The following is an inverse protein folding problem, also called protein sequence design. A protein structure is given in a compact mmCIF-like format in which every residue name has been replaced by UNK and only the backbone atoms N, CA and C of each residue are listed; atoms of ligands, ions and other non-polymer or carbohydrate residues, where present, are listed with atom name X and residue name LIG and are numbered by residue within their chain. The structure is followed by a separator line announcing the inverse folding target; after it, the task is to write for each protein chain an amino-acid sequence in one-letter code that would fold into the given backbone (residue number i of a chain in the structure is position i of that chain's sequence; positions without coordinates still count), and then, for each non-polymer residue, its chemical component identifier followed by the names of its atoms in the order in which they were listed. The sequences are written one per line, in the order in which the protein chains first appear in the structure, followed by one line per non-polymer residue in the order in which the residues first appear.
data_IF_352041540475
#
_entry.id   IF_352041540475
#
_cell.length_a   1.000
_cell.length_b   1.000
_cell.length_c   1.000
_cell.angle_alpha   90.00
_cell.angle_beta   90.00
_cell.angle_gamma   90.00
#
_symmetry.space_group_name_H-M   'P 1'
#
loop_
_entity.id
_entity.type
_entity.pdbx_description
1 polymer ?
#
# COMPACT_ATOMS: atom_id res chain seq x y z
N UNK A 1 0.33 -3.43 25.39
CA UNK A 1 1.92 -3.68 25.70
C UNK A 1 2.55 -4.70 25.41
N UNK A 2 2.64 -4.93 24.04
CA UNK A 2 3.45 -6.29 23.82
C UNK A 2 4.73 -6.23 24.19
N UNK A 3 4.69 -8.04 25.52
CA UNK A 3 5.79 -8.41 25.91
C UNK A 3 6.87 -8.75 25.01
N UNK A 4 7.71 -8.52 25.65
CA UNK A 4 9.41 -8.60 25.17
C UNK A 4 9.67 -9.70 24.90
N UNK A 5 10.22 -10.29 23.96
CA UNK A 5 11.35 -11.90 24.21
C UNK A 5 12.38 -11.67 24.10
N UNK A 6 12.35 -12.24 25.58
CA UNK A 6 13.78 -12.13 25.92
C UNK A 6 14.90 -13.19 25.80
N UNK A 7 14.12 -14.20 24.81
CA UNK A 7 15.49 -15.76 24.42
C UNK A 7 15.58 -15.17 23.09
N UNK A 8 16.32 -15.60 22.66
CA UNK A 8 16.73 -16.07 21.33
C UNK A 8 16.31 -17.18 21.25
N UNK A 9 14.64 -17.53 20.41
CA UNK A 9 14.00 -18.83 20.44
C UNK A 9 14.82 -18.77 18.82
N UNK A 10 15.05 -20.40 18.44
CA UNK A 10 15.58 -20.77 17.36
C UNK A 10 14.28 -21.03 16.83
N UNK A 11 14.65 -21.53 15.06
CA UNK A 11 13.62 -21.80 14.60
C UNK A 11 13.60 -24.07 14.76
N UNK A 12 14.71 -24.57 15.31
CA UNK A 12 14.97 -25.55 15.79
C UNK A 12 13.92 -25.81 16.87
N UNK A 13 13.45 -24.78 17.82
CA UNK A 13 12.50 -24.97 18.83
C UNK A 13 11.32 -25.00 18.59
N UNK A 14 11.06 -24.97 17.59
CA UNK A 14 9.36 -24.26 16.74
C UNK A 14 8.35 -25.59 16.86
N UNK A 15 9.04 -26.84 16.99
CA UNK A 15 8.16 -27.25 17.84
C UNK A 15 7.54 -27.80 19.10
N UNK A 16 8.44 -27.17 19.91
CA UNK A 16 8.51 -27.23 21.37
C UNK A 16 6.79 -26.05 21.83
N UNK A 17 5.86 -26.79 22.02
CA UNK A 17 4.70 -25.76 22.45
C UNK A 17 4.94 -24.67 22.93
N UNK A 18 5.89 -24.68 24.43
CA UNK A 18 5.85 -23.74 24.80
C UNK A 18 7.00 -22.25 24.18
N UNK A 19 7.43 -22.43 23.63
CA UNK A 19 7.96 -21.48 22.82
C UNK A 19 7.48 -21.10 21.38
N UNK A 20 6.47 -21.68 21.17
CA UNK A 20 5.30 -21.97 20.22
C UNK A 20 4.52 -20.24 21.14
N UNK A 21 3.86 -20.64 21.92
CA UNK A 21 2.89 -19.44 22.98
C UNK A 21 3.85 -18.76 22.95
N UNK A 22 5.12 -18.48 23.20
CA UNK A 22 5.72 -17.14 23.29
C UNK A 22 5.79 -16.09 22.12
N UNK A 23 5.73 -16.45 21.39
CA UNK A 23 5.25 -15.88 19.70
C UNK A 23 3.71 -15.80 19.79
N UNK A 24 3.32 -16.73 20.49
CA UNK A 24 1.49 -15.90 20.72
C UNK A 24 1.08 -15.31 20.86
N UNK A 25 1.57 -15.04 22.40
CA UNK A 25 1.86 -14.04 23.36
C UNK A 25 2.47 -12.96 23.25
N UNK A 26 3.57 -12.45 22.46
CA UNK A 26 4.10 -11.83 21.50
C UNK A 26 3.19 -11.04 20.90
N UNK A 27 2.36 -11.80 19.80
CA UNK A 27 1.62 -11.39 18.51
C UNK A 27 0.06 -10.86 19.35
N UNK A 28 -0.11 -11.09 20.86
CA UNK A 28 -1.47 -10.82 21.10
C UNK A 28 -2.78 -11.57 20.60
N UNK A 29 -2.24 -12.84 20.25
CA UNK A 29 -3.41 -13.69 19.63
C UNK A 29 -4.59 -14.19 20.81
N UNK A 30 -5.43 -14.14 20.30
CA UNK A 30 -6.94 -14.80 21.23
C UNK A 30 -6.72 -15.95 21.86
N UNK A 31 -7.07 -16.71 22.57
CA UNK A 31 -7.05 -17.92 23.02
C UNK A 31 -7.69 -18.66 22.34
N UNK A 32 -9.01 -18.51 21.28
CA UNK A 32 -9.56 -19.29 20.04
C UNK A 32 -8.37 -19.16 19.11
N UNK A 33 -7.53 -18.19 18.37
CA UNK A 33 -6.61 -17.93 17.66
C UNK A 33 -5.41 -19.22 17.75
N UNK A 34 -4.95 -18.91 19.26
CA UNK A 34 -3.91 -19.98 19.87
C UNK A 34 -4.32 -21.50 19.97
N UNK A 35 -5.30 -22.17 20.22
CA UNK A 35 -6.24 -23.05 20.60
C UNK A 35 -5.94 -23.51 18.98
N UNK A 36 -6.22 -22.79 18.03
CA UNK A 36 -6.47 -23.15 16.49
C UNK A 36 -5.59 -23.67 15.66
N UNK A 37 -4.49 -22.88 16.06
CA UNK A 37 -3.04 -22.98 15.62
C UNK A 37 -2.16 -24.01 16.46
N UNK A 38 -2.59 -24.79 17.79
CA UNK A 38 -1.87 -25.56 18.20
C UNK A 38 -2.23 -27.15 17.96
N UNK A 39 -3.77 -27.09 17.90
CA UNK A 39 -4.35 -28.36 17.62
C UNK A 39 -3.96 -28.66 15.92
N UNK A 40 -3.58 -27.55 14.69
CA UNK A 40 -2.55 -27.68 13.76
C UNK A 40 -1.79 -28.11 13.74
N UNK A 41 -0.90 -27.57 14.67
CA UNK A 41 0.63 -27.78 14.54
C UNK A 41 0.91 -29.50 15.32
N UNK A 42 -0.23 -29.69 16.10
CA UNK A 42 -0.35 -31.31 16.89
C UNK A 42 -0.80 -32.42 15.43
N UNK A 43 -1.76 -31.93 14.60
CA UNK A 43 -2.16 -32.67 13.31
C UNK A 43 -0.93 -32.67 12.95
N UNK A 44 0.02 -31.60 11.98
CA UNK A 44 1.31 -32.17 11.61
C UNK A 44 2.32 -32.77 11.91
N UNK A 45 2.08 -32.62 13.32
CA UNK A 45 3.96 -33.61 14.01
C UNK A 45 3.14 -35.32 13.96
N UNK A 46 1.91 -35.01 13.93
CA UNK A 46 1.66 -36.81 13.25
C UNK A 46 1.19 -37.37 12.23
N UNK A 47 1.57 -36.41 11.36
CA UNK A 47 1.68 -36.47 9.66
C UNK A 47 2.82 -36.49 9.42
N UNK A 48 3.80 -37.65 8.64
CA UNK A 48 4.93 -37.47 8.29
C UNK A 48 5.05 -36.41 7.08
N UNK A 49 3.67 -36.48 6.33
CA UNK A 49 3.46 -36.11 4.94
C UNK A 49 3.24 -34.30 4.96
N UNK A 50 2.02 -34.36 6.54
CA UNK A 50 1.95 -32.42 6.54
C UNK A 50 3.94 -32.08 6.97
N UNK A 51 4.52 -32.51 7.99
CA UNK A 51 5.95 -32.16 8.24
C UNK A 51 6.22 -32.10 7.17
N UNK A 52 6.51 -33.38 6.08
CA UNK A 52 7.67 -33.22 4.91
C UNK A 52 7.06 -31.53 4.52
N UNK A 53 5.81 -31.73 4.18
CA UNK A 53 5.15 -30.26 3.01
C UNK A 53 5.40 -28.90 3.66
N UNK A 54 5.09 -29.28 5.50
CA UNK A 54 5.28 -28.42 6.41
C UNK A 54 6.82 -27.11 6.17
N UNK A 55 8.26 -28.02 6.18
CA UNK A 55 9.00 -28.05 6.10
C UNK A 55 9.97 -27.75 4.75
N UNK A 56 9.14 -28.14 3.55
CA UNK A 56 9.75 -27.57 1.94
C UNK A 56 9.11 -26.50 1.99
N UNK A 57 7.69 -26.13 2.23
CA UNK A 57 7.66 -24.49 2.29
C UNK A 57 7.97 -23.22 3.45
N UNK A 58 8.55 -23.57 4.68
CA UNK A 58 9.39 -22.94 5.18
C UNK A 58 10.44 -22.73 4.94
N UNK A 59 11.23 -23.96 4.11
CA UNK A 59 12.30 -23.56 3.69
C UNK A 59 12.12 -22.72 2.11
N UNK A 60 10.90 -22.65 1.36
CA UNK A 60 10.98 -22.20 -0.05
C UNK A 60 10.61 -20.89 0.92
N UNK A 61 10.38 -20.49 1.94
CA UNK A 61 9.51 -19.13 2.24
C UNK A 61 10.85 -18.45 3.18
N UNK A 62 10.86 -18.62 4.58
CA UNK A 62 11.94 -18.09 5.27
C UNK A 62 13.00 -18.05 5.13
N UNK A 63 13.56 -18.86 4.30
CA UNK A 63 15.18 -19.35 4.29
C UNK A 63 15.40 -19.09 2.85
N UNK A 64 14.99 -19.21 1.56
CA UNK A 64 14.73 -18.81 0.18
C UNK A 64 13.95 -17.53 -0.08
N UNK A 65 13.65 -16.87 0.53
CA UNK A 65 12.63 -15.59 0.17
C UNK A 65 11.75 -16.09 -1.07
N UNK A 66 10.97 -17.24 -1.76
CA UNK A 66 10.45 -17.07 -2.60
C UNK A 66 8.68 -17.09 -1.81
N UNK A 67 8.36 -15.82 -1.32
CA UNK A 67 7.22 -15.62 -1.08
C UNK A 67 6.29 -15.50 -2.02
N UNK A 68 4.94 -15.89 -1.96
CA UNK A 68 3.95 -15.05 -2.68
C UNK A 68 3.86 -13.91 -2.20
N UNK A 69 3.61 -12.70 -3.34
CA UNK A 69 3.64 -11.50 -2.89
C UNK A 69 2.95 -10.89 -3.75
N UNK A 70 2.37 -11.63 -4.67
CA UNK A 70 0.92 -11.38 -5.66
C UNK A 70 0.01 -11.61 -4.98
N UNK A 71 -1.05 -9.77 -5.74
CA UNK A 71 -2.10 -9.99 -4.90
C UNK A 71 -3.31 -10.83 -5.04
N UNK A 72 -3.22 -11.76 -5.83
CA UNK A 72 -4.14 -13.00 -6.11
C UNK A 72 -4.26 -13.68 -4.69
N UNK A 73 -5.32 -14.67 -4.72
CA UNK A 73 -5.04 -15.66 -3.89
C UNK A 73 -4.15 -16.88 -3.95
N UNK A 74 -3.64 -17.07 -2.39
CA UNK A 74 -2.31 -18.05 -2.64
C UNK A 74 -3.35 -19.05 -2.71
N UNK A 75 -2.17 -19.82 -4.44
CA UNK A 75 -2.78 -21.21 -4.43
C UNK A 75 -1.88 -22.50 -3.63
N UNK A 76 -3.66 -23.09 -3.22
CA UNK A 76 -3.08 -24.06 -2.36
C UNK A 76 -2.27 -25.40 -2.92
N UNK A 77 -1.63 -26.29 -2.12
CA UNK A 77 -1.16 -27.80 -2.93
C UNK A 77 -2.30 -28.76 -2.61
N UNK A 78 -2.93 -29.33 -3.49
CA UNK A 78 -4.59 -30.10 -3.96
C UNK A 78 -3.99 -31.53 -2.99
N UNK A 79 -2.53 -31.69 -2.10
CA UNK A 79 -2.67 -32.85 -1.55
C UNK A 79 -2.78 -32.40 -0.14
N UNK A 80 -2.42 -30.85 0.20
CA UNK A 80 -2.31 -30.34 1.77
C UNK A 80 -4.12 -30.53 1.71
N UNK A 81 -4.96 -29.88 0.41
CA UNK A 81 -6.20 -29.27 0.47
C UNK A 81 -7.17 -31.10 0.85
N UNK A 82 -6.53 -31.64 -0.03
CA UNK A 82 -7.16 -33.12 0.24
C UNK A 82 -7.38 -33.69 1.83
N UNK A 83 -6.11 -33.44 2.53
CA UNK A 83 -6.10 -33.93 4.17
C UNK A 83 -6.63 -32.82 4.68
N UNK A 84 -6.27 -31.95 4.69
CA UNK A 84 -6.72 -30.73 5.43
C UNK A 84 -8.45 -30.36 5.37
N UNK A 85 -8.94 -29.84 4.23
CA UNK A 85 -9.81 -29.34 3.98
C UNK A 85 -9.74 -28.08 3.86
N UNK A 86 -10.95 -27.24 4.86
CA UNK A 86 -11.14 -26.29 5.42
C UNK A 86 -9.89 -25.81 6.44
N UNK A 87 -9.39 -26.95 6.64
CA UNK A 87 -7.79 -26.06 7.74
C UNK A 87 -6.72 -26.06 6.72
N UNK A 88 -6.89 -26.30 5.42
CA UNK A 88 -5.49 -26.26 4.59
C UNK A 88 -5.24 -24.68 5.20
N UNK A 89 -6.14 -23.51 4.70
CA UNK A 89 -5.30 -21.92 4.89
C UNK A 89 -4.93 -21.88 6.18
N UNK A 90 -5.28 -22.48 7.39
CA UNK A 90 -4.67 -22.30 8.61
C UNK A 90 -3.15 -23.08 9.25
N UNK A 91 -3.07 -24.43 8.23
CA UNK A 91 -1.74 -24.71 8.08
C UNK A 91 -0.54 -24.39 7.17
N UNK A 92 -1.02 -23.23 6.22
CA UNK A 92 -0.23 -22.52 5.67
C UNK A 92 -0.02 -21.01 6.08
N UNK A 93 -0.93 -20.85 7.45
CA UNK A 93 -0.52 -19.58 7.91
C UNK A 93 0.24 -20.01 9.01
N UNK A 94 0.46 -21.26 9.58
CA UNK A 94 1.32 -21.85 10.32
C UNK A 94 2.74 -21.76 10.29
N UNK A 95 2.90 -21.99 8.72
CA UNK A 95 4.06 -22.47 7.89
C UNK A 95 4.62 -20.94 7.87
N UNK A 96 4.05 -20.11 7.43
CA UNK A 96 4.12 -18.22 7.19
C UNK A 96 4.47 -17.69 8.94
N UNK A 97 4.24 -18.71 9.89
CA UNK A 97 4.27 -17.43 11.21
C UNK A 97 5.49 -18.69 11.82
N UNK A 98 5.55 -19.43 11.16
CA UNK A 98 7.35 -20.14 11.55
C UNK A 98 8.45 -19.61 10.85
N UNK A 99 8.64 -18.34 10.28
CA UNK A 99 9.20 -17.23 10.20
C UNK A 99 9.57 -16.07 10.71
N UNK A 100 8.64 -15.65 11.76
CA UNK A 100 8.98 -14.89 13.04
C UNK A 100 10.48 -15.32 13.77
N UNK A 101 11.00 -16.34 13.87
CA UNK A 101 12.20 -15.86 14.52
C UNK A 101 13.59 -15.74 13.12
N UNK A 102 13.39 -16.47 12.14
CA UNK A 102 14.15 -15.94 11.29
C UNK A 102 13.99 -14.32 10.49
N UNK A 103 12.55 -14.10 10.77
CA UNK A 103 12.45 -12.50 10.35
C UNK A 103 13.04 -11.55 11.38
N UNK A 104 12.94 -11.93 12.71
CA UNK A 104 13.74 -11.33 14.01
C UNK A 104 14.98 -10.88 13.33
N UNK A 105 15.42 -12.46 13.61
CA UNK A 105 17.26 -12.60 13.71
C UNK A 105 17.60 -11.19 12.12
N UNK A 106 16.71 -11.40 10.78
CA UNK A 106 16.95 -10.31 9.61
C UNK A 106 17.13 -8.92 10.41
N UNK A 107 15.97 -8.67 11.13
CA UNK A 107 15.98 -7.23 11.55
C UNK A 107 16.88 -6.87 12.57
N UNK A 108 17.48 -7.86 13.54
CA UNK A 108 18.93 -7.95 14.40
C UNK A 108 19.54 -7.42 13.78
N UNK A 109 20.20 -8.35 12.57
CA UNK A 109 21.21 -8.02 11.47
C UNK A 109 21.09 -6.65 11.36
N UNK A 110 20.19 -6.26 10.62
CA UNK A 110 20.19 -4.37 10.08
C UNK A 110 20.14 -3.68 11.17
N UNK A 111 20.07 -3.85 12.62
CA UNK A 111 20.10 -2.96 13.53
C UNK A 111 18.40 -2.47 13.93
N UNK A 112 17.38 -2.94 13.26
CA UNK A 112 15.86 -2.87 13.44
C UNK A 112 15.32 -2.92 15.15
N UNK A 113 14.77 -2.28 15.52
CA UNK A 113 14.32 -2.01 16.95
C UNK A 113 13.51 -3.16 17.01
N UNK A 114 13.25 -3.78 18.37
CA UNK A 114 11.96 -4.82 18.48
C UNK A 114 10.93 -4.48 18.55
N UNK A 115 10.51 -3.00 19.27
CA UNK A 115 9.61 -2.15 18.72
C UNK A 115 9.28 -1.95 17.74
N UNK A 116 10.25 -1.37 16.55
CA UNK A 116 9.56 -1.62 14.94
C UNK A 116 9.41 -2.85 14.66
N UNK A 117 10.16 -3.83 15.02
CA UNK A 117 9.37 -5.68 14.63
C UNK A 117 7.85 -5.38 15.09
N UNK A 118 7.64 -5.16 16.40
CA UNK A 118 6.24 -5.61 17.39
C UNK A 118 5.38 -4.90 16.65
N UNK A 119 5.68 -3.30 16.09
CA UNK A 119 4.99 -2.59 15.30
C UNK A 119 4.69 -3.05 14.22
N UNK A 120 5.13 -3.88 13.10
CA UNK A 120 5.03 -4.42 11.84
C UNK A 120 4.47 -5.36 11.97
N UNK A 121 4.64 -6.67 12.86
CA UNK A 121 3.99 -7.59 13.06
C UNK A 121 2.18 -7.57 13.76
N UNK A 122 2.19 -6.34 13.99
CA UNK A 122 0.43 -6.22 14.48
C UNK A 122 -0.50 -6.21 13.79
N UNK A 123 -0.06 -6.49 11.96
CA UNK A 123 -1.27 -6.49 11.49
C UNK A 123 -1.99 -8.27 11.50
N UNK A 124 -0.93 -8.98 12.23
CA UNK A 124 -1.07 -10.59 12.14
C UNK A 124 -2.51 -10.94 12.64
N UNK A 125 -2.48 -10.88 14.08
CA UNK A 125 -3.81 -11.13 14.50
C UNK A 125 -4.70 -10.86 14.34
N UNK A 126 -4.61 -9.11 13.83
CA UNK A 126 -5.62 -8.49 13.22
C UNK A 126 -6.69 -9.28 12.30
N UNK A 127 -5.77 -9.69 11.28
CA UNK A 127 -6.41 -10.53 10.08
C UNK A 127 -6.60 -12.06 10.55
N UNK A 128 -6.02 -12.43 11.27
CA UNK A 128 -6.79 -13.98 12.05
C UNK A 128 -8.10 -13.69 12.54
N UNK A 129 -8.34 -12.87 13.22
CA UNK A 129 -9.89 -12.41 13.85
C UNK A 129 -11.04 -11.98 12.88
N UNK A 130 -9.82 -11.00 11.91
CA UNK A 130 -10.96 -10.67 10.75
C UNK A 130 -11.72 -12.05 10.06
N UNK A 131 -10.44 -13.08 9.56
CA UNK A 131 -11.03 -14.12 8.84
C UNK A 131 -12.15 -14.88 9.84
N UNK A 132 -11.69 -15.38 10.90
CA UNK A 132 -12.46 -15.71 11.98
C UNK A 132 -13.71 -15.19 12.43
N UNK A 133 -13.95 -13.84 12.06
CA UNK A 133 -15.51 -13.36 12.38
C UNK A 133 -16.13 -13.19 10.62
N UNK A 134 -15.44 -13.29 9.90
CA UNK A 134 -16.01 -13.23 8.78
C UNK A 134 -16.48 -14.82 7.94
N UNK A 135 -15.70 -15.84 8.48
CA UNK A 135 -16.44 -17.05 8.14
C UNK A 135 -16.92 -18.47 9.17
N UNK A 136 -17.08 -17.54 10.10
CA UNK A 136 -17.08 -18.57 11.53
C UNK A 136 -16.02 -19.72 11.89
N UNK A 137 -14.43 -19.51 11.72
CA UNK A 137 -13.61 -20.58 11.25
C UNK A 137 -12.31 -19.75 11.34
N UNK A 138 -11.38 -20.60 11.82
CA UNK A 138 -10.55 -20.20 12.27
C UNK A 138 -9.38 -20.52 10.58
N UNK A 139 -8.43 -19.75 9.99
CA UNK A 139 -7.95 -19.41 9.31
C UNK A 139 -7.20 -18.71 8.41
N UNK A 140 -7.10 -18.07 7.28
CA UNK A 140 -6.59 -17.00 7.01
C UNK A 140 -6.53 -16.93 5.03
N UNK A 141 -6.74 -15.24 4.56
CA UNK A 141 -6.22 -15.50 3.38
C UNK A 141 -5.51 -14.38 2.52
N UNK A 142 -5.03 -13.35 3.67
CA UNK A 142 -4.04 -12.17 3.01
C UNK A 142 -2.79 -12.70 3.18
N UNK A 143 -2.00 -13.93 2.30
CA UNK A 143 -1.04 -14.33 2.34
C UNK A 143 0.30 -13.01 1.69
N UNK A 144 -0.43 -12.63 0.56
CA UNK A 144 0.32 -11.74 0.33
C UNK A 144 0.75 -10.51 0.83
N UNK A 145 -0.17 -10.37 1.89
CA UNK A 145 0.22 -8.90 2.76
C UNK A 145 1.67 -9.30 3.34
N UNK A 146 0.91 -10.44 4.95
CA UNK A 146 1.58 -10.68 5.99
C UNK A 146 3.64 -11.52 5.31
N UNK A 147 2.69 -11.97 4.11
CA UNK A 147 4.91 -12.09 3.49
C UNK A 147 5.30 -10.90 3.49
N UNK A 148 4.82 -9.61 3.05
CA UNK A 148 5.65 -8.30 3.06
C UNK A 148 6.14 -7.59 4.49
N UNK A 149 5.04 -8.73 5.54
CA UNK A 149 5.81 -8.24 7.03
C UNK A 149 7.02 -9.02 7.84
N UNK A 150 6.33 -10.20 6.62
CA UNK A 150 7.70 -11.19 7.61
C UNK A 150 9.04 -11.84 7.12
N UNK A 151 8.94 -10.86 5.43
CA UNK A 151 10.27 -11.02 4.27
C UNK A 151 10.83 -9.44 4.53
N UNK A 152 10.72 -9.01 5.61
CA UNK A 152 10.73 -7.39 6.21
C UNK A 152 10.67 -6.18 4.68
N UNK A 153 10.06 -6.32 4.04
CA UNK A 153 10.04 -5.92 3.30
C UNK A 153 8.90 -4.55 3.47
N UNK A 154 7.55 -5.07 4.25
CA UNK A 154 7.15 -3.45 4.79
C UNK A 154 7.83 -3.44 5.82
N UNK A 155 7.61 -2.20 6.50
CA UNK A 155 8.28 -1.41 7.88
C UNK A 155 7.01 -0.87 8.15
N UNK A 156 6.04 -0.96 9.36
CA UNK A 156 5.36 -0.28 10.45
C UNK A 156 5.94 1.10 11.43
N UNK A 157 5.56 2.15 10.54
CA UNK A 157 6.19 3.12 11.57
C UNK A 157 5.20 3.70 12.07
N UNK A 158 4.49 3.70 13.28
CA UNK A 158 3.52 4.78 14.22
C UNK A 158 2.13 4.58 13.30
N UNK A 159 1.50 5.50 12.30
CA UNK A 159 0.28 5.70 12.16
C UNK A 159 0.60 4.38 10.31
N UNK A 160 1.60 4.77 9.53
CA UNK A 160 1.87 4.29 7.85
C UNK A 160 2.75 3.01 8.16
N UNK A 161 2.43 2.38 7.43
CA UNK A 161 3.15 1.30 6.83
C UNK A 161 3.94 1.99 5.63
N UNK A 162 5.54 1.26 5.58
CA UNK A 162 6.36 1.57 4.57
C UNK A 162 6.74 1.02 3.70
N UNK A 163 7.00 0.02 2.10
CA UNK A 163 7.55 0.01 1.52
C UNK A 163 8.97 0.40 1.00
N UNK A 164 10.09 -0.27 0.59
CA UNK A 164 11.23 1.02 -0.28
C UNK A 164 10.54 -0.33 -1.76
N UNK A 165 10.30 0.76 -2.63
CA UNK A 165 10.13 0.01 -4.31
C UNK A 165 10.77 1.43 -5.34
N UNK A 166 10.82 0.35 -6.49
CA UNK A 166 10.88 1.78 -7.79
C UNK A 166 10.10 2.39 -7.85
N UNK A 167 10.20 3.30 -8.25
CA UNK A 167 8.56 4.01 -8.51
C UNK A 167 8.11 3.81 -9.92
N UNK A 168 7.24 3.32 -9.38
CA UNK A 168 6.47 2.12 -11.00
C UNK A 168 5.75 3.31 -11.88
N UNK A 169 5.56 4.63 -11.46
CA UNK A 169 4.70 5.82 -12.11
C UNK A 169 6.11 6.21 -13.42
N UNK A 170 5.47 6.70 -14.43
CA UNK A 170 6.44 7.04 -15.64
C UNK A 170 5.97 8.65 -15.75
N UNK A 171 5.59 9.49 -15.45
CA UNK A 171 5.33 11.19 -15.10
C UNK A 171 7.03 11.37 -14.55
N UNK A 172 7.24 12.69 -14.91
CA UNK A 172 8.75 13.20 -14.52
C UNK A 172 8.08 14.27 -13.42
N UNK A 173 8.29 14.27 -12.35
CA UNK A 173 8.66 15.32 -11.72
C UNK A 173 10.07 16.30 -11.76
N UNK A 174 9.64 17.51 -11.81
CA UNK A 174 10.21 18.45 -11.52
C UNK A 174 10.15 19.23 -10.59
N UNK A 175 11.34 20.02 -9.76
CA UNK A 175 11.24 20.87 -8.94
C UNK A 175 12.05 21.86 -9.32
N UNK A 176 11.60 23.02 -8.82
CA UNK A 176 11.92 24.40 -8.40
C UNK A 176 13.55 24.70 -7.75
N UNK A 177 14.53 25.20 -8.68
CA UNK A 177 15.76 25.36 -7.79
C UNK A 177 15.76 26.49 -6.59
N UNK A 178 14.78 27.34 -6.78
CA UNK A 178 14.86 28.34 -5.68
C UNK A 178 13.61 28.50 -5.16
N UNK A 179 12.73 27.63 -4.93
CA UNK A 179 11.44 27.87 -4.22
C UNK A 179 11.12 26.60 -4.07
N UNK A 180 10.24 26.33 -3.77
CA UNK A 180 9.62 25.06 -3.43
C UNK A 180 8.65 24.32 -4.18
N UNK A 181 8.58 24.79 -5.02
CA UNK A 181 7.31 24.65 -6.37
C UNK A 181 7.98 22.84 -6.80
N UNK A 182 7.05 22.01 -7.12
CA UNK A 182 7.20 20.67 -8.25
C UNK A 182 6.31 20.82 -9.10
N UNK A 183 6.71 20.31 -9.88
CA UNK A 183 5.36 20.03 -11.10
C UNK A 183 5.71 18.84 -11.63
N UNK A 184 4.75 18.11 -11.71
CA UNK A 184 4.78 16.88 -12.74
C UNK A 184 4.43 16.39 -14.18
N UNK A 185 5.29 16.24 -15.36
CA UNK A 185 5.13 16.05 -16.51
C UNK A 185 4.61 14.69 -17.15
N UNK A 186 3.18 14.98 -17.61
CA UNK A 186 2.57 13.83 -18.36
C UNK A 186 3.49 12.58 -18.95
N UNK A 187 3.05 11.08 -18.52
CA UNK A 187 3.46 9.97 -19.75
C UNK A 187 3.15 10.21 -21.20
N UNK A 188 4.43 10.18 -21.81
CA UNK A 188 3.57 10.25 -23.07
C UNK A 188 3.10 9.49 -24.06
N UNK A 189 3.40 7.76 -22.94
CA UNK A 189 3.04 6.85 -23.71
C UNK A 189 1.64 6.00 -23.21
N UNK A 190 0.42 7.34 -21.90
CA UNK A 190 -0.58 7.45 -21.67
C UNK A 190 -1.39 8.09 -22.16
N UNK A 191 -2.09 7.42 -23.17
CA UNK A 191 -2.97 8.20 -23.74
C UNK A 191 -3.91 9.33 -22.94
N UNK A 192 -4.78 10.08 -22.95
CA UNK A 192 -5.45 10.67 -22.13
C UNK A 192 -6.76 11.70 -22.60
N UNK A 193 -8.21 11.81 -21.81
CA UNK A 193 -9.52 12.46 -22.29
C UNK A 193 -9.55 13.49 -22.22
N UNK A 194 -10.26 13.95 -23.15
CA UNK A 194 -9.92 15.82 -23.29
C UNK A 194 -10.27 16.34 -21.80
N UNK A 195 -10.91 16.09 -20.57
CA UNK A 195 -10.50 16.42 -19.48
C UNK A 195 -9.26 15.88 -18.71
N UNK A 196 -8.05 15.31 -19.36
CA UNK A 196 -6.81 15.22 -18.79
C UNK A 196 -6.39 14.45 -17.95
N UNK A 197 -7.60 13.34 -17.66
CA UNK A 197 -7.42 11.95 -17.32
C UNK A 197 -6.67 10.97 -17.87
N UNK A 198 -6.36 10.00 -17.32
CA UNK A 198 -6.01 8.71 -18.40
C UNK A 198 -7.57 8.11 -19.00
N UNK A 199 -7.36 7.70 -20.64
CA UNK A 199 -8.12 6.69 -21.34
C UNK A 199 -8.13 5.61 -20.22
N UNK A 200 -8.80 4.74 -19.97
CA UNK A 200 -9.31 3.47 -19.16
C UNK A 200 -8.85 3.75 -17.91
N UNK A 201 -9.07 5.25 -17.23
CA UNK A 201 -9.84 5.51 -15.96
C UNK A 201 -11.46 5.66 -16.00
N UNK A 202 -11.72 5.34 -14.47
CA UNK A 202 -13.24 5.34 -14.67
C UNK A 202 -13.86 3.99 -14.82
N UNK A 203 -15.34 4.09 -15.45
CA UNK A 203 -16.08 2.88 -15.89
C UNK A 203 -15.63 2.10 -17.14
N UNK A 204 -14.74 1.03 -17.26
CA UNK A 204 -14.45 0.10 -18.34
C UNK A 204 -15.29 -0.18 -19.55
N UNK A 205 -16.45 0.19 -19.30
CA UNK A 205 -17.67 -0.09 -20.01
C UNK A 205 -18.57 1.22 -20.56
N UNK A 206 -17.56 2.63 -20.32
CA UNK A 206 -17.81 3.80 -20.73
C UNK A 206 -16.80 4.21 -21.88
N UNK A 207 -16.75 3.66 -23.31
CA UNK A 207 -16.28 4.07 -24.85
C UNK A 207 -15.69 5.77 -24.33
N UNK A 208 -14.65 6.22 -24.27
CA UNK A 208 -14.14 7.66 -24.38
C UNK A 208 -14.17 7.59 -26.20
N UNK A 209 -14.58 8.53 -26.52
CA UNK A 209 -14.41 8.68 -27.80
C UNK A 209 -13.49 8.90 -28.72
N UNK A 210 -12.87 8.66 -29.20
CA UNK A 210 -11.43 8.50 -30.22
C UNK A 210 -11.02 10.40 -30.05
N UNK A 211 -11.86 11.13 -30.89
CA UNK A 211 -11.86 12.39 -30.98
C UNK A 211 -11.84 13.30 -29.76
N UNK A 212 -12.06 12.40 -28.37
CA UNK A 212 -11.67 13.32 -26.79
C UNK A 212 -9.70 12.72 -26.49
N UNK A 213 -9.33 11.38 -27.37
CA UNK A 213 -8.55 11.28 -26.89
C UNK A 213 -6.99 11.67 -27.47
N UNK A 214 -5.88 12.34 -26.74
CA UNK A 214 -4.56 13.03 -26.99
C UNK A 214 -3.97 12.45 -26.20
N UNK A 215 -2.50 12.39 -27.03
CA UNK A 215 -1.37 12.31 -26.36
C UNK A 215 -0.09 13.43 -26.20
N UNK A 216 0.33 13.10 -24.36
CA UNK A 216 1.02 14.17 -24.38
C UNK A 216 2.16 14.04 -24.82
N UNK A 217 2.86 15.14 -24.72
CA UNK A 217 4.35 14.96 -25.81
C UNK A 217 5.20 15.59 -24.26
N UNK A 218 6.49 14.98 -24.43
CA UNK A 218 7.63 15.42 -23.59
C UNK A 218 8.78 15.29 -24.52
N UNK A 219 9.57 15.94 -24.03
CA UNK A 219 10.79 16.50 -24.56
C UNK A 219 12.13 16.95 -24.05
N UNK A 220 13.28 16.36 -23.83
CA UNK A 220 14.25 16.74 -22.94
C UNK A 220 15.40 17.42 -24.07
N UNK A 221 15.90 18.41 -23.69
CA UNK A 221 17.41 18.68 -24.54
C UNK A 221 18.00 19.10 -23.79
N UNK A 222 19.30 19.86 -23.86
CA UNK A 222 20.37 20.80 -23.39
C UNK A 222 19.94 22.25 -22.18
N UNK A 223 18.90 22.84 -22.73
CA UNK A 223 18.17 23.66 -22.25
C UNK A 223 17.26 23.50 -21.15
N UNK A 224 16.62 22.05 -21.24
CA UNK A 224 15.08 22.10 -20.51
C UNK A 224 14.35 21.00 -20.88
N UNK A 225 13.50 20.81 -19.83
CA UNK A 225 12.12 19.86 -20.35
C UNK A 225 10.90 20.33 -20.89
N UNK A 226 10.99 20.20 -21.92
CA UNK A 226 9.39 20.60 -22.56
C UNK A 226 8.37 18.99 -21.88
N UNK A 227 7.18 19.73 -21.69
CA UNK A 227 5.98 18.57 -21.68
C UNK A 227 4.52 19.05 -21.27
N UNK A 228 3.52 18.74 -21.04
CA UNK A 228 2.46 18.72 -20.51
C UNK A 228 2.46 18.61 -18.91
N UNK A 229 1.77 19.64 -18.46
CA UNK A 229 1.94 20.24 -16.44
C UNK A 229 0.50 19.09 -16.49
N UNK A 230 0.92 18.31 -15.24
CA UNK A 230 -0.02 17.99 -14.82
C UNK A 230 -0.68 18.48 -13.46
N UNK A 231 -2.39 18.96 -13.40
CA UNK A 231 -2.81 19.31 -11.78
C UNK A 231 -2.14 17.97 -10.77
N UNK A 232 -2.35 19.18 -9.40
CA UNK A 232 -2.81 18.20 -8.42
C UNK A 232 -3.45 17.26 -8.20
N UNK A 233 -4.69 17.95 -8.83
CA UNK A 233 -5.60 16.97 -8.86
C UNK A 233 -5.81 15.54 -9.97
N UNK A 234 -4.45 15.45 -10.38
CA UNK A 234 -4.28 14.48 -11.52
C UNK A 234 -4.55 13.95 -12.51
N UNK A 235 -5.47 15.54 -12.97
CA UNK A 235 -5.27 15.23 -14.91
C UNK A 235 -4.28 16.27 -15.49
N UNK A 236 -4.23 16.03 -16.87
CA UNK A 236 -3.23 16.92 -17.88
C UNK A 236 -3.41 18.04 -18.17
N UNK A 237 -2.78 18.99 -18.56
CA UNK A 237 -3.11 20.48 -19.06
C UNK A 237 -2.91 20.12 -20.41
N UNK A 238 -3.84 20.05 -21.23
CA UNK A 238 -3.39 20.70 -22.88
C UNK A 238 -2.64 21.47 -23.46
N UNK A 239 -1.92 22.50 -22.94
CA UNK A 239 -1.48 23.50 -23.24
C UNK A 239 0.53 22.86 -22.62
N UNK A 240 1.48 22.41 -23.38
CA UNK A 240 2.41 22.18 -22.98
C UNK A 240 3.17 23.26 -22.39
N UNK A 241 4.25 23.11 -21.52
CA UNK A 241 5.42 24.20 -20.67
C UNK A 241 6.67 24.21 -21.03
N UNK A 242 7.43 24.94 -21.13
CA UNK A 242 8.95 24.74 -20.96
C UNK A 242 9.53 24.50 -19.89
N UNK A 243 10.68 24.10 -19.28
CA UNK A 243 10.96 24.29 -17.73
C UNK A 243 12.65 24.14 -18.01
N UNK A 244 13.54 25.09 -17.64
CA UNK A 244 14.63 25.72 -18.18
C UNK A 244 15.65 25.04 -16.88
N UNK A 245 16.55 24.13 -17.34
CA UNK A 245 17.23 23.57 -16.33
C UNK A 245 17.92 24.55 -15.45
N UNK A 246 18.68 25.69 -15.56
CA UNK A 246 19.05 26.99 -14.94
C UNK A 246 17.94 27.20 -13.38
N UNK A 247 16.57 26.79 -13.58
CA UNK A 247 15.49 26.82 -12.49
C UNK A 247 14.53 25.67 -12.01
N UNK A 248 14.91 24.83 -13.21
CA UNK A 248 14.42 23.60 -12.68
C UNK A 248 15.72 22.26 -12.64
N UNK A 249 15.33 20.99 -11.91
CA UNK A 249 15.90 19.96 -11.58
C UNK A 249 15.21 18.99 -11.56
N UNK A 250 15.56 17.53 -12.21
CA UNK A 250 14.79 15.95 -11.96
C UNK A 250 14.90 15.44 -10.12
N UNK A 251 13.47 15.65 -10.25
CA UNK A 251 13.34 15.70 -8.59
C UNK A 251 12.51 13.93 -8.04
N UNK A 252 12.17 12.96 -9.07
CA UNK A 252 11.32 12.18 -8.92
C UNK A 252 11.37 11.48 -10.88
N UNK A 253 11.66 10.05 -11.12
CA UNK A 253 11.50 9.62 -12.40
C UNK A 253 11.38 8.20 -12.28
N UNK A 254 10.76 7.51 -12.96
CA UNK A 254 10.79 6.21 -13.38
C UNK A 254 11.69 5.38 -13.14
N UNK A 255 11.70 4.27 -12.04
CA UNK A 255 12.58 3.59 -11.25
C UNK A 255 13.53 4.17 -10.37
N UNK A 256 13.27 5.33 -9.99
CA UNK A 256 14.18 5.58 -8.61
C UNK A 256 13.28 5.35 -7.61
N UNK A 257 14.01 4.79 -6.52
CA UNK A 257 13.34 4.53 -4.71
C UNK A 257 12.45 5.67 -4.80
N UNK A 258 11.16 5.18 -4.12
CA UNK A 258 10.72 5.77 -3.48
C UNK A 258 9.81 5.04 -2.17
N UNK A 259 9.83 5.17 -1.23
CA UNK A 259 8.85 4.68 0.39
C UNK A 259 7.37 4.67 -0.59
N UNK A 260 6.92 3.73 -0.41
CA UNK A 260 5.74 3.30 -1.14
C UNK A 260 4.89 3.19 0.44
N UNK A 261 3.68 3.92 0.74
CA UNK A 261 2.92 4.20 2.10
C UNK A 261 1.73 3.45 1.97
N UNK A 262 1.60 2.30 2.74
CA UNK A 262 0.34 1.80 2.86
C UNK A 262 -0.30 2.76 4.15
N UNK A 263 -1.82 2.08 4.47
CA UNK A 263 -2.67 2.78 5.33
C UNK A 263 -3.16 1.26 6.37
N UNK A 264 -2.74 1.12 7.41
CA UNK A 264 -3.30 -0.01 7.96
C UNK A 264 -4.75 0.21 8.46
N UNK A 265 -5.42 -0.63 9.06
CA UNK A 265 -7.08 -0.45 8.94
C UNK A 265 -6.77 -0.37 10.68
N UNK A 266 -8.47 0.51 11.02
CA UNK A 266 -8.52 0.54 12.47
C UNK A 266 -8.71 1.84 13.00
N UNK A 267 -7.80 2.34 12.85
CA UNK A 267 -7.24 4.12 13.45
C UNK A 267 -7.80 4.91 12.63
N UNK A 268 -7.67 6.42 13.19
CA UNK A 268 -8.36 7.35 11.97
C UNK A 268 -7.06 7.85 11.51
N UNK A 269 -7.29 8.85 10.01
CA UNK A 269 -6.17 8.89 9.51
C UNK A 269 -5.35 10.71 10.15
N UNK A 270 -4.80 10.38 11.42
CA UNK A 270 -4.75 12.19 11.52
C UNK A 270 -3.42 12.16 10.69
N UNK A 271 -3.73 13.77 10.56
CA UNK A 271 -2.15 14.21 9.83
C UNK A 271 -1.11 14.35 10.67
N UNK A 272 -1.40 14.54 12.22
CA UNK A 272 -0.05 14.81 13.13
C UNK A 272 0.45 13.01 13.40
N UNK A 273 -0.01 12.29 12.93
CA UNK A 273 0.67 11.13 13.52
C UNK A 273 0.66 10.79 11.80
N UNK A 274 0.20 10.59 10.73
CA UNK A 274 1.28 10.39 9.53
C UNK A 274 2.02 11.56 9.47
N UNK A 275 2.37 12.24 9.92
CA UNK A 275 3.46 13.36 9.76
C UNK A 275 5.04 13.02 10.83
N UNK A 276 3.96 12.03 12.14
CA UNK A 276 5.74 11.68 12.61
C UNK A 276 5.81 10.08 11.89
N UNK A 277 4.85 9.52 11.44
CA UNK A 277 5.46 8.55 10.74
C UNK A 277 6.03 8.63 9.55
N UNK A 278 6.11 10.14 8.66
CA UNK A 278 7.19 10.88 7.57
C UNK A 278 7.99 10.77 8.68
N UNK A 279 8.41 10.90 9.56
CA UNK A 279 9.65 12.05 10.31
C UNK A 279 10.37 10.54 10.56
N UNK A 280 9.98 9.83 10.93
CA UNK A 280 10.03 8.27 11.24
C UNK A 280 10.94 7.84 10.34
N UNK A 281 9.83 6.98 9.10
CA UNK A 281 10.84 6.82 8.28
C UNK A 281 11.89 7.41 7.30
N UNK A 282 11.64 8.71 7.02
CA UNK A 282 12.76 9.53 6.66
C UNK A 282 14.16 9.69 7.51
N UNK A 283 14.17 9.73 9.04
CA UNK A 283 15.22 8.64 9.68
C UNK A 283 15.73 7.31 9.67
N UNK A 284 14.23 6.50 9.13
CA UNK A 284 14.36 4.96 9.62
C UNK A 284 15.31 4.17 8.44
N UNK A 285 15.30 4.70 6.95
CA UNK A 285 15.39 4.07 5.73
C UNK A 285 16.45 4.89 5.14
N UNK A 286 17.24 5.68 5.43
CA UNK A 286 18.83 5.82 5.31
C UNK A 286 18.98 5.04 5.98
N UNK A 287 19.38 5.23 7.46
CA UNK A 287 20.16 4.35 8.11
C UNK A 287 20.07 3.00 8.13
N UNK A 288 18.90 1.93 7.72
CA UNK A 288 18.65 0.59 7.97
C UNK A 288 18.35 -0.18 6.04
N UNK A 289 18.54 0.66 5.16
CA UNK A 289 18.49 0.66 4.06
C UNK A 289 19.39 1.64 2.76
N UNK A 290 20.67 1.89 3.58
CA UNK A 290 20.97 2.64 2.96
C UNK A 290 22.01 2.58 1.33
N UNK A 291 21.38 1.28 1.08
CA UNK A 291 21.71 0.90 -0.70
C UNK A 291 20.66 1.32 -1.37
N UNK A 292 19.43 1.94 -0.98
CA UNK A 292 18.21 2.11 -2.26
C UNK A 292 18.02 3.65 -1.40
N UNK A 293 19.25 4.93 -1.71
CA UNK A 293 18.20 6.07 -2.05
C UNK A 293 16.85 6.40 -2.42
N UNK A 294 15.66 6.73 -1.58
CA UNK A 294 14.80 7.03 -1.89
C UNK A 294 14.31 8.67 -2.33
N UNK A 295 13.95 9.06 -3.15
CA UNK A 295 13.58 10.43 -3.63
C UNK A 295 12.29 11.24 -3.15
N UNK A 296 11.18 10.27 -2.47
CA UNK A 296 9.92 10.82 -2.40
C UNK A 296 9.61 9.62 -1.87
N UNK A 297 7.90 9.73 -1.42
CA UNK A 297 6.78 9.28 -1.28
C UNK A 297 5.66 8.68 -2.30
N UNK A 298 5.52 7.24 -2.17
CA UNK A 298 4.30 7.36 -3.57
C UNK A 298 3.40 6.57 -2.54
N UNK A 299 2.26 6.63 -2.99
CA UNK A 299 1.46 5.84 -2.63
C UNK A 299 -0.14 6.05 -3.70
N UNK A 300 -1.06 4.44 -3.70
CA UNK A 300 -1.67 4.37 -4.60
C UNK A 300 -2.96 3.58 -4.03
N UNK A 301 -4.27 4.83 -4.05
CA UNK A 301 -5.02 4.16 -2.46
C UNK A 301 -6.41 4.15 -3.45
N UNK A 302 -7.46 4.04 -2.92
CA UNK A 302 -8.62 4.46 -3.04
C UNK A 302 -9.31 5.62 -2.38
N UNK A 303 -8.46 6.40 -1.52
CA UNK A 303 -8.37 7.67 -0.88
C UNK A 303 -7.92 8.02 -1.58
N UNK A 304 -7.46 8.05 -3.19
CA UNK A 304 -6.80 9.35 -4.07
C UNK A 304 -8.07 9.21 -5.62
N UNK A 305 -9.34 8.98 -4.88
CA UNK A 305 -9.85 8.91 -6.12
C UNK A 305 -10.72 10.59 -6.21
N UNK A 306 -10.20 11.16 -7.34
CA UNK A 306 -10.52 12.67 -7.07
C UNK A 306 -12.06 12.95 -6.71
N UNK A 307 -13.00 12.15 -7.28
CA UNK A 307 -14.34 12.62 -7.30
C UNK A 307 -14.68 12.62 -5.36
N UNK A 308 -14.18 11.78 -4.82
CA UNK A 308 -13.78 12.47 -2.98
C UNK A 308 -13.96 13.39 -3.00
N UNK A 309 -13.37 14.52 -3.40
CA UNK A 309 -13.40 16.14 -3.05
C UNK A 309 -15.27 16.47 -3.66
N UNK A 310 -16.02 15.73 -4.31
CA UNK A 310 -17.15 16.57 -4.92
C UNK A 310 -18.27 15.77 -3.76
N UNK A 311 -17.80 14.48 -3.10
CA UNK A 311 -18.84 13.61 -2.25
C UNK A 311 -18.31 14.17 -0.57
N UNK A 312 -17.07 14.56 -0.22
CA UNK A 312 -16.47 15.09 1.20
C UNK A 312 -16.72 16.06 1.58
N UNK A 313 -17.19 16.28 2.75
CA UNK A 313 -16.77 17.49 3.68
C UNK A 313 -15.37 17.91 3.38
N UNK A 314 -15.00 19.36 3.33
CA UNK A 314 -13.83 19.57 3.24
C UNK A 314 -12.13 19.13 4.35
N UNK A 315 -13.39 19.42 4.87
CA UNK A 315 -12.65 18.72 6.45
C UNK A 315 -12.01 17.44 6.39
N UNK A 316 -12.81 16.56 5.65
CA UNK A 316 -12.71 15.14 5.86
C UNK A 316 -11.42 14.48 6.29
N UNK A 317 -10.74 13.53 7.04
CA UNK A 317 -9.15 12.79 7.16
C UNK A 317 -8.92 12.40 5.90
N UNK A 318 -9.82 11.84 4.79
CA UNK A 318 -9.65 11.51 3.70
C UNK A 318 -9.32 12.37 2.70
N UNK A 319 -9.82 13.38 2.60
CA UNK A 319 -9.57 14.89 1.71
C UNK A 319 -8.18 15.09 2.24
N UNK A 320 -7.94 15.46 3.44
CA UNK A 320 -6.80 15.85 3.91
C UNK A 320 -5.62 15.10 3.84
N UNK A 321 -5.51 13.99 3.94
CA UNK A 321 -4.67 12.88 3.55
C UNK A 321 -4.13 12.81 1.62
N UNK A 322 -5.37 12.85 1.25
CA UNK A 322 -5.18 13.23 -0.10
C UNK A 322 -4.38 14.06 -0.86
N UNK A 323 -4.45 15.37 -0.10
CA UNK A 323 -4.37 16.75 -0.43
C UNK A 323 -2.67 17.03 -0.40
N UNK A 324 -2.33 15.86 0.75
CA UNK A 324 -0.81 16.00 0.55
C UNK A 324 -0.09 15.56 -0.46
N UNK A 325 -0.88 14.54 -1.27
CA UNK A 325 -0.10 14.14 -2.47
C UNK A 325 -0.40 14.66 -3.68
N UNK A 326 0.54 14.82 -4.61
CA UNK A 326 0.39 15.58 -6.24
C UNK A 326 -0.13 14.27 -6.62
N UNK A 327 -1.06 14.05 -7.00
CA UNK A 327 -2.27 12.62 -7.71
C UNK A 327 -1.67 13.23 -9.42
N UNK A 328 -1.31 12.19 -10.14
CA UNK A 328 -1.24 12.04 -11.72
C UNK A 328 -2.10 10.76 -12.58
N UNK A 329 -2.26 11.59 -13.40
CA UNK A 329 -3.13 10.30 -14.53
C UNK A 329 -2.85 8.98 -14.71
N UNK A 330 -3.72 8.04 -14.30
CA UNK A 330 -3.72 6.36 -14.11
C UNK A 330 -4.88 6.09 -14.67
N UNK A 331 -4.83 5.02 -15.41
CA UNK A 331 -6.46 4.32 -15.53
C UNK A 331 -6.62 3.39 -14.65
N UNK A 332 -7.31 4.16 -13.65
CA UNK A 332 -7.54 3.48 -12.05
C UNK A 332 -9.14 3.29 -12.08
N UNK A 333 -9.44 2.49 -10.91
CA UNK A 333 -11.12 2.30 -11.44
C UNK A 333 -11.69 1.91 -9.90
N UNK A 334 -13.04 1.88 -9.66
CA UNK A 334 -13.64 1.90 -8.92
C UNK A 334 -13.41 1.45 -7.76
N UNK A 335 -13.01 0.07 -8.27
CA UNK A 335 -12.86 -1.45 -7.59
C UNK A 335 -12.50 -1.25 -6.07
N UNK A 336 -11.06 -0.63 -5.86
CA UNK A 336 -10.80 -0.77 -4.28
C UNK A 336 -11.76 -0.15 -3.56
N UNK A 337 -12.21 1.56 -4.14
CA UNK A 337 -12.75 2.05 -2.94
C UNK A 337 -14.33 0.94 -2.77
N UNK A 338 -14.89 0.75 -3.87
CA UNK A 338 -16.20 -0.58 -3.57
C UNK A 338 -15.49 -1.27 -2.85
N UNK A 339 -14.64 -1.83 -3.02
CA UNK A 339 -14.16 -3.02 -1.40
C UNK A 339 -13.89 -2.90 -0.44
N UNK A 340 -13.48 -1.34 -0.03
CA UNK A 340 -13.24 -0.83 1.01
C UNK A 340 -14.69 -0.11 1.56
N UNK A 341 -15.72 0.30 1.05
CA UNK A 341 -16.76 0.92 1.35
C UNK A 341 -17.93 -0.08 1.63
N UNK A 342 -17.89 -1.12 0.12
CA UNK A 342 -19.28 -2.01 0.28
C UNK A 342 -19.05 -3.27 0.48
N UNK A 343 -17.13 -3.73 0.50
CA UNK A 343 -16.74 -5.52 0.66
C UNK A 343 -17.02 -6.07 -0.69
N UNK A 344 -17.22 -5.08 -1.95
CA UNK A 344 -16.79 -6.05 -3.30
C UNK A 344 -16.62 -5.20 -4.02
N UNK A 345 -15.73 -5.59 -5.14
CA UNK A 345 -15.41 -5.03 -6.21
C UNK A 345 -16.30 -4.64 -7.53
N UNK A 346 -17.27 -5.11 -7.24
CA UNK A 346 -18.83 -4.87 -7.99
C UNK A 346 -19.32 -3.85 -7.96
N UNK A 347 -20.17 -3.38 -8.45
CA UNK A 347 -20.61 -2.04 -8.72
C UNK A 347 -21.83 -2.46 -7.47
N UNK A 348 -22.10 -1.50 -6.93
CA UNK A 348 -22.80 -2.01 -5.48
C UNK A 348 -24.49 -2.09 -6.34
N UNK A 349 -25.51 -2.87 -6.09
CA UNK A 349 -26.89 -3.12 -6.38
C UNK A 349 -27.84 -2.18 -5.94
N UNK A 350 -29.10 -2.11 -5.96
CA UNK A 350 -30.20 -0.94 -5.52
C UNK A 350 -30.57 -1.37 -4.03
N UNK A 351 -29.87 -2.51 -3.37
CA UNK A 351 -30.36 -3.24 -1.76
C UNK A 351 -28.77 -2.70 -1.03
N UNK A 352 -27.90 -2.24 -1.95
CA UNK A 352 -26.50 -1.46 -1.15
C UNK A 352 -26.88 -1.21 0.64
N UNK A 353 -26.26 -1.40 1.22
CA UNK A 353 -25.95 -0.49 2.37
C UNK A 353 -25.94 1.24 2.32
N UNK A 354 -26.40 2.03 2.87
CA UNK A 354 -26.93 3.38 2.78
C UNK A 354 -26.45 4.03 4.47
N UNK A 355 -25.92 2.97 5.46
CA UNK A 355 -25.79 3.19 6.66
C UNK A 355 -24.90 4.09 7.19
N UNK A 356 -23.70 4.28 6.36
CA UNK A 356 -23.29 5.62 6.33
C UNK A 356 -23.24 6.62 5.66
N UNK A 357 -22.63 7.59 5.50
CA UNK A 357 -22.58 8.79 4.82
C UNK A 357 -21.86 8.86 3.33
N UNK A 358 -20.60 8.15 3.98
CA UNK A 358 -19.71 7.91 2.31
C UNK A 358 -20.67 6.99 1.49
N UNK A 359 -21.41 5.79 2.19
CA UNK A 359 -21.91 4.72 1.10
C UNK A 359 -23.31 5.46 0.95
N UNK A 360 -24.04 6.65 1.37
CA UNK A 360 -24.90 7.33 0.53
C UNK A 360 -24.45 8.41 -0.47
N UNK A 361 -23.03 8.69 -0.23
CA UNK A 361 -22.56 9.83 -1.24
C UNK A 361 -21.97 9.04 -2.70
N UNK A 362 -21.49 8.01 -2.56
CA UNK A 362 -20.97 7.25 -3.37
C UNK A 362 -22.09 6.54 -4.40
N UNK A 363 -23.00 6.10 -3.93
CA UNK A 363 -24.29 5.43 -4.59
C UNK A 363 -25.15 6.86 -4.92
N UNK A 364 -25.71 7.87 -4.64
CA UNK A 364 -26.05 9.12 -5.55
C UNK A 364 -25.13 9.60 -6.46
N UNK A 365 -23.95 9.65 -5.94
CA UNK A 365 -22.82 10.03 -7.57
C UNK A 365 -22.61 8.82 -8.77
N UNK A 366 -22.72 7.50 -8.06
CA UNK A 366 -23.36 6.66 -9.09
C UNK A 366 -24.50 6.49 -9.63
N UNK A 367 -25.68 6.96 -9.28
CA UNK A 367 -26.73 6.87 -9.85
C UNK A 367 -27.11 7.75 -10.82
N UNK A 368 -26.19 8.92 -10.58
CA UNK A 368 -26.30 9.85 -11.50
C UNK A 368 -25.59 9.63 -12.59
N UNK A 369 -24.71 8.37 -12.91
CA UNK A 369 -24.17 8.26 -13.99
C UNK A 369 -22.71 8.66 -14.25
N UNK A 370 -22.07 9.37 -13.11
CA UNK A 370 -21.14 9.61 -12.80
C UNK A 370 -20.06 8.53 -12.38
N UNK A 371 -18.69 8.61 -12.85
CA UNK A 371 -17.55 7.77 -12.65
C UNK A 371 -16.85 7.86 -11.11
N UNK A 372 -16.20 6.78 -10.95
CA UNK A 372 -14.54 6.67 -9.97
C UNK A 372 -13.97 6.18 -10.18
N UNK A 373 -12.82 6.42 -9.91
CA UNK A 373 -11.64 5.97 -9.94
C UNK A 373 -10.51 6.35 -9.30
N UNK A 374 -9.25 5.42 -8.84
CA UNK A 374 -8.47 6.01 -8.07
C UNK A 374 -7.25 6.54 -8.98
N UNK A 375 -6.36 7.20 -8.25
CA UNK A 375 -5.11 7.48 -8.89
C UNK A 375 -4.26 7.32 -8.03
N UNK A 376 -3.03 7.04 -8.48
CA UNK A 376 -1.71 6.63 -7.61
C UNK A 376 -1.10 9.00 -7.70
N UNK A 377 -0.12 8.94 -6.08
CA UNK A 377 0.07 10.30 -6.07
C UNK A 377 1.38 10.27 -5.30
N UNK A 378 2.18 11.31 -5.87
CA UNK A 378 3.69 11.30 -4.96
C UNK A 378 3.77 12.32 -3.87
N UNK A 379 4.56 12.23 -2.96
CA UNK A 379 4.85 13.22 -1.76
C UNK A 379 6.52 13.64 -1.69
N UNK A 380 6.90 14.81 -2.55
CA UNK A 380 7.95 14.68 -2.87
C UNK A 380 8.56 15.91 -1.80
N UNK A 381 8.46 16.58 -0.74
CA UNK A 381 8.29 17.66 0.33
C UNK A 381 9.05 17.09 1.81
N UNK A 382 9.78 17.95 2.63
CA UNK A 382 10.40 17.47 3.50
C UNK A 382 8.63 16.93 4.27
N UNK A 383 8.75 15.81 5.38
CA UNK A 383 7.72 15.68 6.19
C UNK A 383 7.29 16.89 7.08
N UNK A 384 8.50 17.87 7.31
CA UNK A 384 7.81 18.92 8.02
C UNK A 384 6.99 19.95 7.54
N UNK A 385 6.61 19.75 6.04
CA UNK A 385 5.75 20.34 5.10
C UNK A 385 4.31 19.75 5.37
N UNK A 386 4.49 18.67 5.28
CA UNK A 386 3.27 17.83 5.80
C UNK A 386 2.41 18.62 6.55
N UNK A 387 0.98 18.74 5.42
CA UNK A 387 -0.14 19.49 6.35
C UNK A 387 0.09 21.02 5.42
N UNK A 388 0.77 21.04 4.73
CA UNK A 388 1.18 22.55 4.27
C UNK A 388 0.42 23.01 2.33
N UNK A 389 0.48 21.50 1.97
CA UNK A 389 0.36 21.60 0.56
C UNK A 389 1.19 22.42 -0.15
N UNK A 390 1.58 22.45 0.02
CA UNK A 390 2.91 23.47 -1.31
C UNK A 390 2.37 23.62 -2.13
N UNK A 391 2.22 21.98 -3.04
CA UNK A 391 2.89 21.92 -4.36
C UNK A 391 1.37 22.69 -5.13
N UNK A 392 0.13 22.39 -4.13
CA UNK A 392 -1.02 22.88 -4.42
C UNK A 392 -1.06 24.46 -4.44
N UNK A 393 -0.30 25.43 -3.50
CA UNK A 393 -0.18 26.60 -3.55
C UNK A 393 0.45 27.15 -4.95
N UNK A 394 1.60 26.62 -5.25
CA UNK A 394 2.70 26.37 -6.09
C UNK A 394 2.17 26.10 -7.31
N UNK A 395 1.00 25.23 -7.78
CA UNK A 395 0.23 24.89 -8.77
C UNK A 395 -0.53 26.25 -9.03
N UNK A 396 -1.41 26.94 -8.00
CA UNK A 396 -1.96 28.05 -8.37
C UNK A 396 -1.21 29.53 -9.02
N UNK A 397 -0.21 29.33 -8.48
CA UNK A 397 0.64 30.68 -8.77
C UNK A 397 1.30 30.16 -10.18
N UNK A 398 1.43 28.57 -10.76
CA UNK A 398 1.91 28.88 -11.83
C UNK A 398 0.34 28.60 -12.93
N UNK A 399 -0.12 28.61 -12.82
CA UNK A 399 -1.32 28.42 -13.77
C UNK A 399 -1.99 29.76 -14.03
N UNK A 400 -1.78 30.96 -13.09
CA UNK A 400 -1.72 32.25 -12.81
C UNK A 400 -0.53 32.57 -14.08
N UNK A 401 0.55 32.67 -13.93
CA UNK A 401 1.56 33.00 -14.91
C UNK A 401 1.70 32.45 -16.45
N UNK A 402 0.85 31.21 -16.57
CA UNK A 402 0.77 30.88 -18.11
C UNK A 402 -0.03 31.87 -18.87
#
# INVERSE_FOLDING_TARGET
MMKRIEETLSEEDWWNAKNRLVWWQFLGLSEGAVQALEDMAHQIQRSSNLMESFLALHEQTAHRGEWHFDWSPLSFNPVIEAQLGDGTSLFYLLVYLNALPHTLQAYQRRGISMDTFAETMADIPFYIEWYAQKYGRWGFEHFPWIARHLSGRLISLGRLQFMLLPFPGKVLALRHRFHHQVILLADPDQPLRADGYAVGAGNPDLPVPTEEVWYPQRQENEDGWMGHPISPQGYALKVPAFFTRDTWEIALQHGDWVLDVHIPRGKNLNLEECRDSLQRAFAFFPGHFPENPFRGVYCHTWMFTPQLQHLLRPDSHILQFQREFYLYPHPGSAGFLLEFVFGSREYPGNDAPRDTSLRRAVLDWLSHGHELFDLPGVFLSSPQEWGEQTHRKGWLAFVTEQ
#
